data_IF_871227003663
#
_entry.id   IF_871227003663
#
_cell.length_a   1.000
_cell.length_b   1.000
_cell.length_c   1.000
_cell.angle_alpha   90.00
_cell.angle_beta   90.00
_cell.angle_gamma   90.00
#
_symmetry.space_group_name_H-M   'P 1'
#
loop_
_entity.id
_entity.type
_entity.pdbx_description
1 polymer ?
#
# COMPACT_ATOMS: atom_id res chain seq x y z
N UNK A 1 -0.22 4.71 1.96
CA UNK A 1 0.21 3.08 1.60
C UNK A 1 -1.57 1.96 1.48
N UNK A 2 -1.07 1.13 0.32
CA UNK A 2 -2.15 0.07 0.00
C UNK A 2 -1.07 -0.52 0.24
N UNK A 3 -1.58 -1.78 1.40
CA UNK A 3 -0.81 -3.41 1.69
C UNK A 3 -2.37 -4.39 0.67
N UNK A 4 -1.57 -4.61 -0.24
CA UNK A 4 -2.34 -5.75 -1.40
C UNK A 4 -1.74 -6.96 -1.11
N UNK A 5 -2.14 -7.67 0.36
CA UNK A 5 -2.15 -9.12 0.60
C UNK A 5 -2.84 -10.01 -0.87
N UNK A 6 -2.06 -10.92 -0.93
CA UNK A 6 -2.71 -11.93 -2.42
C UNK A 6 -2.13 -13.32 -1.99
N UNK A 7 -2.86 -14.27 -2.10
CA UNK A 7 -2.74 -16.15 -1.66
C UNK A 7 -1.49 -16.58 -2.67
N UNK A 8 -0.27 -16.78 -2.12
CA UNK A 8 0.35 -17.85 -3.03
C UNK A 8 0.45 -19.21 -2.76
N UNK A 9 -0.17 -19.64 -2.12
CA UNK A 9 -0.09 -21.26 -1.06
C UNK A 9 -2.01 -22.19 -1.49
N UNK A 10 -0.95 -23.50 -2.17
CA UNK A 10 -2.36 -24.53 -1.82
C UNK A 10 -2.95 -24.95 -0.70
N UNK A 11 -4.07 -25.05 -0.53
CA UNK A 11 -5.11 -25.69 0.68
C UNK A 11 -5.89 -26.49 0.23
N UNK A 12 -6.32 -27.32 0.74
CA UNK A 12 -7.67 -27.86 0.08
C UNK A 12 -8.53 -27.89 1.52
N UNK A 13 -8.38 -27.45 2.32
CA UNK A 13 -8.91 -26.81 3.55
C UNK A 13 -9.89 -25.61 3.10
N UNK A 14 -9.44 -24.43 2.55
CA UNK A 14 -9.62 -23.29 1.90
C UNK A 14 -10.26 -23.39 0.73
N UNK A 15 -11.52 -22.84 0.75
CA UNK A 15 -12.12 -23.04 -0.46
C UNK A 15 -11.64 -21.39 -1.51
N UNK A 16 -11.26 -21.77 -2.88
CA UNK A 16 -11.01 -20.25 -3.33
C UNK A 16 -12.28 -20.32 -4.68
N UNK A 17 -12.32 -18.46 -4.25
CA UNK A 17 -13.65 -18.18 -5.46
C UNK A 17 -13.97 -19.04 -6.90
N UNK A 18 -12.39 -18.73 -7.27
CA UNK A 18 -12.49 -19.86 -8.60
C UNK A 18 -11.93 -20.68 -8.85
N UNK A 19 -11.79 -22.05 -7.86
CA UNK A 19 -11.15 -23.13 -7.82
C UNK A 19 -9.95 -22.95 -8.17
N UNK A 20 -9.62 -22.44 -8.41
CA UNK A 20 -7.90 -22.37 -8.67
C UNK A 20 -7.39 -21.37 -8.26
N UNK A 21 -5.55 -21.58 -7.91
CA UNK A 21 -4.73 -20.76 -7.01
C UNK A 21 -4.27 -19.55 -8.20
N UNK A 22 -4.77 -18.47 -8.61
CA UNK A 22 -4.18 -17.48 -9.49
C UNK A 22 -3.96 -16.66 -8.84
N UNK A 23 -2.95 -15.71 -8.18
CA UNK A 23 -2.53 -14.33 -7.60
C UNK A 23 -2.78 -13.23 -8.78
N UNK A 24 -2.18 -13.79 -9.77
CA UNK A 24 -2.18 -12.21 -10.59
C UNK A 24 -3.89 -11.79 -11.71
N UNK A 25 -4.78 -13.09 -11.27
CA UNK A 25 -5.95 -12.84 -11.68
C UNK A 25 -6.91 -11.91 -10.35
N UNK A 26 -6.45 -12.90 -9.15
CA UNK A 26 -6.86 -12.48 -8.05
C UNK A 26 -6.83 -10.49 -7.68
N UNK A 27 -5.21 -10.34 -8.04
CA UNK A 27 -5.23 -9.20 -7.84
C UNK A 27 -5.46 -8.12 -8.63
N UNK A 28 -5.53 -8.43 -10.11
CA UNK A 28 -6.17 -7.67 -11.05
C UNK A 28 -7.80 -7.05 -10.75
N UNK A 29 -8.61 -8.63 -10.58
CA UNK A 29 -9.79 -8.32 -10.04
C UNK A 29 -10.08 -7.05 -8.94
N UNK A 30 -9.11 -7.11 -7.88
CA UNK A 30 -9.25 -6.10 -6.62
C UNK A 30 -8.89 -4.84 -7.17
N UNK A 31 -7.61 -4.65 -8.31
CA UNK A 31 -7.23 -3.52 -8.87
C UNK A 31 -8.47 -3.21 -9.47
N UNK A 32 -9.47 -3.77 -10.29
CA UNK A 32 -9.96 -3.30 -11.28
C UNK A 32 -11.23 -2.78 -10.17
N UNK A 33 -11.79 -3.44 -9.50
CA UNK A 33 -12.67 -2.88 -8.41
C UNK A 33 -12.29 -1.43 -7.33
N UNK A 34 -10.95 -1.38 -7.29
CA UNK A 34 -10.28 -0.11 -6.44
C UNK A 34 -10.58 0.83 -7.87
N UNK A 35 -10.02 0.64 -9.04
CA UNK A 35 -10.19 1.90 -9.97
C UNK A 35 -11.97 2.64 -10.46
N UNK A 36 -12.55 1.17 -10.13
CA UNK A 36 -14.02 1.51 -10.63
C UNK A 36 -14.73 2.40 -9.36
N UNK A 37 -14.53 2.37 -8.37
CA UNK A 37 -14.08 2.99 -7.03
C UNK A 37 -14.52 4.46 -7.11
N UNK A 38 -12.73 5.03 -7.47
CA UNK A 38 -12.23 6.02 -7.37
C UNK A 38 -12.96 6.91 -8.57
N UNK A 39 -13.14 5.99 -9.69
CA UNK A 39 -14.05 6.77 -11.08
C UNK A 39 -15.08 7.14 -10.79
N UNK A 40 -15.88 6.65 -10.03
CA UNK A 40 -16.99 6.58 -9.78
C UNK A 40 -17.36 8.21 -8.72
N UNK A 41 -16.09 7.86 -7.34
CA UNK A 41 -16.49 8.93 -7.10
C UNK A 41 -15.62 10.35 -7.56
N UNK A 42 -14.27 10.25 -8.47
CA UNK A 42 -13.99 11.55 -9.23
C UNK A 42 -15.08 12.34 -9.97
N UNK A 43 -16.10 10.95 -10.80
CA UNK A 43 -17.29 11.32 -11.72
C UNK A 43 -18.09 12.49 -10.87
N UNK A 44 -18.85 11.70 -9.30
CA UNK A 44 -19.24 13.17 -8.56
C UNK A 44 -18.61 14.01 -8.46
N UNK A 45 -17.32 14.11 -7.67
CA UNK A 45 -16.91 15.08 -7.14
C UNK A 45 -17.00 16.52 -8.93
N UNK A 46 -16.61 15.99 -10.11
CA UNK A 46 -16.12 16.64 -11.39
C UNK A 46 -17.45 17.33 -11.67
N UNK A 47 -18.59 17.02 -11.56
CA UNK A 47 -20.26 17.51 -11.26
C UNK A 47 -20.15 18.51 -10.42
N UNK A 48 -19.31 18.37 -9.20
CA UNK A 48 -19.30 19.33 -8.54
C UNK A 48 -18.46 20.87 -8.77
N UNK A 49 -17.18 20.63 -9.16
CA UNK A 49 -15.95 21.51 -10.12
C UNK A 49 -16.44 22.16 -11.44
N UNK A 50 -17.31 21.51 -12.26
CA UNK A 50 -17.58 22.33 -13.72
C UNK A 50 -18.45 22.89 -13.23
N UNK A 51 -19.55 23.24 -11.87
CA UNK A 51 -20.14 24.19 -11.46
C UNK A 51 -19.79 25.28 -11.37
N UNK A 52 -18.17 25.45 -10.08
CA UNK A 52 -17.32 26.39 -10.05
C UNK A 52 -16.42 26.89 -11.83
N UNK A 53 -16.26 26.35 -12.02
CA UNK A 53 -15.42 26.36 -13.48
C UNK A 53 -16.52 27.43 -14.87
N UNK A 54 -17.85 27.32 -14.50
CA UNK A 54 -19.00 28.10 -15.26
C UNK A 54 -18.96 29.16 -14.42
N UNK A 55 -18.56 29.52 -13.15
CA UNK A 55 -18.66 30.89 -12.84
C UNK A 55 -16.97 31.58 -12.52
N UNK A 56 -16.11 31.06 -13.38
CA UNK A 56 -15.30 31.89 -13.78
C UNK A 56 -13.89 31.56 -12.68
N UNK A 57 -13.65 30.48 -11.62
CA UNK A 57 -12.94 30.50 -10.67
C UNK A 57 -11.54 29.42 -11.29
N UNK A 58 -10.53 29.98 -11.58
CA UNK A 58 -9.45 29.88 -11.64
C UNK A 58 -8.43 28.58 -11.54
N UNK A 59 -8.93 28.06 -9.96
CA UNK A 59 -8.18 27.31 -9.27
C UNK A 59 -9.49 25.86 -9.79
N UNK A 60 -10.46 26.06 -9.93
CA UNK A 60 -11.52 25.04 -10.31
C UNK A 60 -10.79 24.30 -11.95
N UNK A 61 -10.65 25.63 -12.74
CA UNK A 61 -10.65 25.30 -14.15
C UNK A 61 -9.17 24.38 -13.89
N UNK A 62 -7.83 24.32 -13.48
CA UNK A 62 -7.07 23.66 -13.68
C UNK A 62 -7.12 21.95 -12.76
N UNK A 63 -8.20 22.61 -11.53
CA UNK A 63 -8.66 20.99 -10.90
C UNK A 63 -9.53 20.30 -11.06
N UNK A 64 -10.49 20.81 -12.52
CA UNK A 64 -11.10 19.81 -13.38
C UNK A 64 -10.21 19.34 -14.40
N UNK A 65 -9.10 19.67 -15.21
CA UNK A 65 -7.90 19.39 -16.34
C UNK A 65 -7.33 17.87 -15.48
N UNK A 66 -7.15 18.46 -14.14
CA UNK A 66 -6.11 16.69 -14.07
C UNK A 66 -7.61 16.11 -13.07
N UNK A 67 -8.94 16.32 -12.82
CA UNK A 67 -9.71 15.43 -12.93
C UNK A 67 -9.85 14.78 -13.75
N UNK A 68 -10.25 15.42 -15.02
CA UNK A 68 -10.75 15.01 -16.23
C UNK A 68 -9.59 14.19 -16.75
N UNK A 69 -8.23 14.49 -16.98
CA UNK A 69 -7.15 13.16 -16.85
C UNK A 69 -7.24 11.84 -16.23
N UNK A 70 -7.42 12.32 -14.91
CA UNK A 70 -7.28 10.97 -14.28
C UNK A 70 -8.67 10.51 -14.59
N UNK A 71 -9.99 10.95 -14.41
CA UNK A 71 -11.00 10.20 -14.69
C UNK A 71 -10.78 9.49 -16.53
N UNK A 72 -10.67 9.97 -17.12
CA UNK A 72 -9.90 8.83 -18.56
C UNK A 72 -8.80 8.12 -18.61
N UNK A 73 -7.65 7.98 -17.61
CA UNK A 73 -7.21 7.16 -17.21
C UNK A 73 -6.96 6.02 -16.41
N UNK A 74 -8.22 6.28 -15.25
CA UNK A 74 -9.12 5.20 -14.80
C UNK A 74 -10.08 4.61 -15.81
N UNK A 75 -10.86 5.03 -16.69
CA UNK A 75 -11.85 4.64 -17.48
C UNK A 75 -10.72 3.84 -18.71
N UNK A 76 -9.73 3.44 -19.01
CA UNK A 76 -8.87 3.16 -19.60
C UNK A 76 -8.16 1.82 -18.84
N UNK A 77 -8.33 1.50 -17.67
CA UNK A 77 -8.39 0.49 -16.85
C UNK A 77 -6.93 0.70 -16.14
N UNK A 78 -6.34 1.75 -15.99
CA UNK A 78 -5.03 2.17 -15.14
C UNK A 78 -5.17 2.71 -13.98
N UNK A 79 -4.49 2.84 -12.53
CA UNK A 79 -4.43 3.40 -11.82
C UNK A 79 -4.14 4.61 -11.62
N UNK A 80 -4.76 5.72 -10.88
CA UNK A 80 -4.04 7.11 -10.92
C UNK A 80 -2.99 6.84 -10.46
N UNK A 81 -2.17 6.27 -9.76
CA UNK A 81 -0.87 6.28 -9.59
C UNK A 81 0.22 6.49 -10.74
N UNK A 82 -0.54 5.90 -11.97
CA UNK A 82 0.20 5.62 -13.03
C UNK A 82 0.03 6.65 -14.43
N UNK A 83 -0.59 7.78 -13.53
CA UNK A 83 -0.70 8.61 -14.54
C UNK A 83 0.54 9.83 -14.72
N UNK A 84 0.64 10.64 -16.10
CA UNK A 84 1.70 11.15 -15.74
C UNK A 84 1.41 12.67 -15.19
N UNK A 85 3.04 13.08 -14.34
CA UNK A 85 3.20 14.61 -13.96
C UNK A 85 2.58 14.22 -12.63
N UNK A 86 2.27 12.74 -12.09
CA UNK A 86 1.55 12.38 -10.98
C UNK A 86 1.67 13.68 -9.57
N UNK A 87 2.79 14.11 -9.50
CA UNK A 87 3.06 15.35 -8.20
C UNK A 87 2.35 16.26 -8.57
N UNK A 88 2.23 16.92 -9.59
CA UNK A 88 1.24 18.14 -9.81
C UNK A 88 -0.21 17.18 -9.26
N UNK A 89 -0.75 16.02 -10.07
CA UNK A 89 -2.32 15.49 -9.89
C UNK A 89 -1.95 15.37 -8.16
N UNK A 90 -1.44 15.32 -7.57
CA UNK A 90 -0.95 14.84 -6.13
C UNK A 90 -1.57 16.51 -5.68
N UNK A 91 -1.01 17.21 -5.84
CA UNK A 91 -1.17 18.80 -5.16
C UNK A 91 -2.99 18.99 -5.41
N UNK A 92 -3.12 18.74 -6.54
CA UNK A 92 -5.02 19.17 -6.21
C UNK A 92 -5.60 17.79 -6.38
N UNK A 93 -5.74 16.74 -6.26
CA UNK A 93 -6.11 15.58 -5.56
C UNK A 93 -6.17 15.15 -4.61
N UNK A 94 -5.38 15.20 -3.80
CA UNK A 94 -4.77 14.17 -2.27
C UNK A 94 -6.17 14.79 -1.42
N UNK A 95 -6.84 15.52 -1.59
CA UNK A 95 -7.96 15.69 -0.47
C UNK A 95 -9.51 14.84 -0.81
N UNK A 96 -8.79 14.03 -1.61
CA UNK A 96 -9.99 13.26 -2.19
C UNK A 96 -9.70 11.77 -1.67
N UNK A 97 -8.53 11.38 -1.19
CA UNK A 97 -7.79 9.87 -1.10
C UNK A 97 -8.07 9.03 -1.63
N UNK A 98 -8.03 9.06 -3.16
CA UNK A 98 -8.39 8.53 -4.30
C UNK A 98 -7.12 6.96 -3.65
N UNK A 99 -7.99 6.05 -3.59
CA UNK A 99 -7.20 4.77 -3.22
C UNK A 99 -6.17 3.83 -4.34
N UNK A 100 -6.29 4.34 -5.43
CA UNK A 100 -5.62 3.82 -6.66
C UNK A 100 -4.26 4.88 -6.74
N UNK A 101 -4.57 6.03 -6.41
CA UNK A 101 -3.35 7.31 -6.27
C UNK A 101 -2.32 6.63 -5.20
N UNK A 102 -2.72 6.31 -4.03
CA UNK A 102 -1.56 5.44 -3.48
C UNK A 102 -0.76 4.57 -3.42
N UNK A 103 0.60 4.73 -3.09
CA UNK A 103 1.93 3.66 -3.45
C UNK A 103 1.21 1.92 -2.86
N UNK A 104 1.02 1.09 -3.48
CA UNK A 104 0.91 -0.20 -3.17
C UNK A 104 2.49 -0.92 -2.30
N UNK A 105 2.07 -1.57 -1.44
CA UNK A 105 2.92 -2.58 -1.42
C UNK A 105 2.35 -4.31 -0.85
N UNK A 106 2.82 -5.30 -2.11
CA UNK A 106 2.26 -6.35 -2.42
C UNK A 106 3.03 -7.26 -1.49
N UNK A 107 2.08 -7.97 -0.95
CA UNK A 107 2.12 -9.19 0.03
C UNK A 107 2.31 -10.30 0.00
N UNK A 108 2.86 -11.71 -0.57
CA UNK A 108 2.83 -12.55 -0.37
C UNK A 108 2.31 -13.78 0.54
N UNK A 109 1.00 -14.09 0.56
CA UNK A 109 0.94 -14.93 1.35
C UNK A 109 1.00 -16.53 1.21
N UNK A 110 2.44 -17.25 1.75
CA UNK A 110 2.86 -18.19 1.27
C UNK A 110 2.34 -19.22 2.16
N UNK A 111 2.67 -20.66 1.79
CA UNK A 111 3.05 -21.93 3.20
C UNK A 111 4.01 -21.43 3.69
N UNK A 112 4.58 -22.41 5.16
CA UNK A 112 5.63 -22.38 5.61
C UNK A 112 6.99 -22.53 4.74
N UNK A 113 7.13 -23.60 3.71
CA UNK A 113 8.27 -23.90 3.56
C UNK A 113 8.54 -22.96 2.36
N UNK A 114 7.71 -22.14 1.78
CA UNK A 114 8.06 -21.36 1.07
C UNK A 114 8.55 -19.84 1.59
N UNK A 115 8.53 -19.81 2.82
CA UNK A 115 8.96 -18.54 3.51
C UNK A 115 10.19 -17.54 3.32
N UNK A 116 11.00 -18.26 2.53
CA UNK A 116 12.32 -18.30 2.40
C UNK A 116 12.38 -17.73 1.02
N UNK A 117 11.78 -18.61 0.32
CA UNK A 117 12.54 -18.78 -1.33
C UNK A 117 11.11 -18.50 -2.32
N UNK A 118 10.45 -18.39 -1.34
CA UNK A 118 9.05 -18.29 -2.21
C UNK A 118 8.69 -19.66 -3.45
N UNK A 119 7.55 -19.73 -3.80
CA UNK A 119 7.27 -20.63 -4.58
C UNK A 119 6.59 -20.14 -6.27
N UNK A 120 6.21 -20.74 -6.98
CA UNK A 120 5.68 -20.81 -8.23
C UNK A 120 4.78 -19.63 -8.29
N UNK A 121 4.17 -19.42 -7.35
CA UNK A 121 2.69 -18.30 -7.89
C UNK A 121 3.65 -16.81 -7.32
N UNK A 122 4.37 -16.94 -5.81
CA UNK A 122 4.99 -15.39 -5.94
C UNK A 122 5.87 -15.37 -6.98
N UNK A 123 6.49 -16.41 -7.44
CA UNK A 123 7.64 -15.47 -8.52
C UNK A 123 7.16 -15.52 -9.86
N UNK A 124 5.66 -15.67 -9.99
CA UNK A 124 4.60 -15.31 -11.25
C UNK A 124 4.15 -13.86 -10.87
N UNK A 125 4.01 -13.82 -9.72
CA UNK A 125 3.21 -12.73 -9.59
C UNK A 125 4.18 -11.64 -9.18
N UNK A 126 5.44 -11.71 -8.75
CA UNK A 126 6.73 -11.18 -8.85
C UNK A 126 7.01 -10.24 -10.29
N UNK A 127 7.25 -11.04 -11.14
CA UNK A 127 7.32 -10.74 -12.62
C UNK A 127 6.16 -10.30 -13.40
N UNK A 128 4.94 -10.23 -13.01
CA UNK A 128 3.94 -9.57 -13.28
C UNK A 128 3.85 -7.82 -12.62
N UNK A 129 4.02 -8.03 -11.06
CA UNK A 129 3.55 -6.86 -11.38
C UNK A 129 5.45 -5.77 -10.99
N UNK A 130 6.26 -6.36 -11.61
CA UNK A 130 7.41 -5.80 -12.02
C UNK A 130 8.16 -5.19 -10.36
N UNK A 131 7.63 -5.69 -9.26
CA UNK A 131 7.78 -4.51 -8.09
C UNK A 131 8.47 -5.45 -7.29
N UNK A 132 9.37 -5.31 -6.09
CA UNK A 132 9.27 -5.89 -4.72
C UNK A 132 7.82 -6.33 -4.36
N UNK A 133 8.64 -8.11 -3.68
CA UNK A 133 7.11 -8.27 -3.03
C UNK A 133 7.49 -8.78 -1.66
N UNK A 134 6.70 -8.90 -0.64
CA UNK A 134 7.30 -9.12 0.68
C UNK A 134 6.29 -10.92 0.60
N UNK A 135 6.99 -11.83 1.38
CA UNK A 135 6.92 -13.20 1.23
C UNK A 135 6.41 -12.97 2.70
N UNK A 136 5.39 -13.18 3.34
CA UNK A 136 4.71 -13.60 4.50
C UNK A 136 4.10 -15.25 5.11
N UNK A 137 4.25 -15.72 5.68
CA UNK A 137 3.37 -16.88 5.99
C UNK A 137 2.34 -16.17 7.07
N UNK A 138 1.03 -16.46 7.18
CA UNK A 138 0.07 -16.19 8.17
C UNK A 138 0.34 -16.85 9.50
N UNK A 139 0.45 -18.42 9.16
CA UNK A 139 0.64 -19.06 9.76
C UNK A 139 1.55 -19.43 10.95
N UNK A 140 2.41 -18.94 10.28
CA UNK A 140 3.83 -18.64 11.55
C UNK A 140 3.75 -17.32 12.14
N UNK A 141 3.39 -16.03 11.71
CA UNK A 141 2.55 -14.89 12.21
C UNK A 141 1.89 -14.97 13.26
N UNK A 142 0.78 -15.87 13.01
CA UNK A 142 -0.47 -16.46 14.30
C UNK A 142 0.80 -16.98 15.24
N UNK A 143 1.57 -18.28 15.16
CA UNK A 143 2.57 -18.89 15.78
C UNK A 143 3.29 -17.61 16.86
N UNK A 144 3.90 -16.31 16.02
CA UNK A 144 4.74 -15.67 16.94
C UNK A 144 4.04 -14.91 17.54
N UNK A 145 2.95 -14.85 17.39
CA UNK A 145 2.11 -13.66 18.01
C UNK A 145 1.35 -14.13 19.47
N UNK A 146 1.49 -15.07 19.81
CA UNK A 146 1.35 -16.16 20.71
C UNK A 146 2.64 -16.10 21.42
N UNK A 147 3.56 -15.98 21.12
CA UNK A 147 5.18 -16.25 22.15
C UNK A 147 5.83 -14.77 22.47
N UNK A 148 6.01 -15.13 23.80
CA UNK A 148 7.43 -14.37 24.02
C UNK A 148 8.13 -13.52 23.10
N UNK A 149 8.44 -12.07 23.93
CA UNK A 149 9.66 -11.73 22.64
C UNK A 149 10.84 -12.88 22.61
N UNK A 150 11.59 -13.31 23.87
CA UNK A 150 12.76 -13.91 23.67
C UNK A 150 12.42 -15.15 22.80
N UNK A 151 11.32 -16.24 22.88
CA UNK A 151 10.48 -17.28 22.53
C UNK A 151 10.83 -16.66 20.75
N UNK A 152 10.23 -15.47 20.24
CA UNK A 152 9.82 -15.33 19.29
C UNK A 152 11.40 -15.24 18.13
N UNK A 153 12.43 -14.69 19.17
CA UNK A 153 14.07 -14.79 18.35
C UNK A 153 14.31 -16.29 18.13
N UNK A 154 14.07 -17.07 18.88
CA UNK A 154 14.38 -18.49 19.14
C UNK A 154 13.58 -19.29 17.94
N UNK A 155 12.32 -19.17 17.83
CA UNK A 155 11.06 -19.62 16.64
C UNK A 155 12.22 -19.23 15.43
N UNK A 156 12.26 -17.40 15.07
CA UNK A 156 12.41 -16.44 13.86
C UNK A 156 13.93 -17.46 13.33
N UNK A 157 15.07 -17.85 14.28
CA UNK A 157 15.80 -18.21 13.92
C UNK A 157 16.14 -19.86 13.74
N UNK A 158 15.17 -20.61 14.61
CA UNK A 158 14.62 -22.05 14.03
C UNK A 158 14.30 -22.29 12.47
N UNK A 159 13.67 -21.20 12.11
CA UNK A 159 13.23 -21.21 10.67
C UNK A 159 14.30 -20.30 9.22
N UNK A 160 15.19 -20.07 10.03
CA UNK A 160 15.83 -19.16 9.36
C UNK A 160 16.05 -17.79 8.94
N UNK A 161 14.51 -16.93 9.98
CA UNK A 161 14.42 -15.90 9.23
C UNK A 161 15.79 -14.80 10.45
N UNK A 162 15.12 -13.33 10.07
CA UNK A 162 16.06 -12.81 10.91
C UNK A 162 14.78 -11.77 11.49
N UNK A 163 13.72 -11.54 10.90
CA UNK A 163 12.51 -11.01 11.14
C UNK A 163 11.40 -11.67 10.69
N UNK A 164 10.40 -11.24 11.77
CA UNK A 164 8.80 -11.53 11.58
C UNK A 164 8.88 -10.57 10.07
N UNK A 165 7.48 -11.38 8.85
CA UNK A 165 6.97 -10.73 7.81
C UNK A 165 6.04 -9.58 8.31
N UNK A 166 5.35 -9.20 9.32
CA UNK A 166 4.85 -8.12 9.64
C UNK A 166 5.72 -6.87 9.99
N UNK A 167 7.36 -7.17 10.45
CA UNK A 167 8.47 -6.44 10.72
C UNK A 167 8.94 -5.66 9.33
N UNK A 168 8.94 -6.91 8.35
CA UNK A 168 8.95 -6.28 6.86
C UNK A 168 8.13 -5.07 6.27
N UNK A 169 6.92 -5.91 6.71
CA UNK A 169 5.89 -4.79 5.86
C UNK A 169 5.91 -3.40 6.81
N UNK A 170 5.64 -3.71 7.95
CA UNK A 170 6.05 -2.10 8.53
C UNK A 170 7.30 -1.31 7.69
N UNK A 171 8.56 -1.71 8.14
CA UNK A 171 9.62 -1.33 7.40
C UNK A 171 9.15 -1.10 6.00
N UNK A 172 9.09 -1.38 4.93
CA UNK A 172 8.47 -1.45 3.76
C UNK A 172 7.39 -0.46 3.57
N UNK A 173 6.26 -0.11 4.68
CA UNK A 173 5.37 1.07 4.60
C UNK A 173 5.96 2.26 4.97
N UNK A 174 7.25 2.68 5.95
CA UNK A 174 7.81 3.43 6.28
C UNK A 174 8.71 3.96 4.74
N UNK A 175 9.61 3.18 4.82
CA UNK A 175 10.07 3.24 2.68
C UNK A 175 9.56 4.04 2.20
N UNK A 176 8.12 3.18 1.88
CA UNK A 176 7.10 3.32 0.68
C UNK A 176 6.64 5.05 0.98
N UNK A 177 6.39 5.53 2.45
CA UNK A 177 5.73 6.21 2.65
C UNK A 177 7.06 7.65 3.03
N UNK A 178 8.66 7.06 2.75
CA UNK A 178 9.66 7.90 3.35
C UNK A 178 9.30 8.67 4.34
N UNK A 179 9.20 7.80 5.69
CA UNK A 179 9.09 7.85 6.55
C UNK A 179 9.82 7.50 7.72
N UNK A 180 10.27 8.40 8.69
CA UNK A 180 11.66 8.36 9.88
C UNK A 180 10.93 8.18 11.18
N UNK A 181 11.53 7.73 12.30
CA UNK A 181 11.13 7.59 13.36
C UNK A 181 12.27 8.92 14.43
N UNK A 182 12.01 9.83 15.09
CA UNK A 182 12.76 10.62 15.98
C UNK A 182 12.07 10.19 17.48
N UNK A 183 13.05 10.49 18.50
CA UNK A 183 12.61 10.26 19.90
C UNK A 183 12.75 11.77 20.59
N UNK A 184 11.72 11.97 21.62
CA UNK A 184 12.13 13.04 22.53
C UNK A 184 12.03 12.00 24.11
N UNK A 185 13.12 12.72 24.62
CA UNK A 185 13.46 12.41 26.18
C UNK A 185 13.42 13.47 27.29
N UNK A 186 12.45 13.58 28.22
CA UNK A 186 12.14 14.09 29.15
C UNK A 186 11.79 13.79 30.43
N UNK A 187 11.89 14.47 31.45
CA UNK A 187 11.72 14.36 32.77
C UNK A 187 10.30 13.48 33.11
N UNK A 188 9.47 13.90 32.37
CA UNK A 188 7.69 13.49 32.28
C UNK A 188 7.73 12.49 31.31
N UNK A 189 8.28 12.50 30.08
CA UNK A 189 7.48 11.70 29.17
C UNK A 189 8.97 10.88 28.23
N UNK A 190 9.50 10.02 27.66
CA UNK A 190 10.00 9.66 26.19
C UNK A 190 8.65 9.06 25.45
N UNK A 191 9.12 9.93 23.82
CA UNK A 191 7.96 9.45 22.63
C UNK A 191 8.86 9.53 21.37
N UNK A 192 8.04 8.47 20.06
CA UNK A 192 8.29 8.66 19.58
C UNK A 192 7.48 9.21 18.47
N UNK A 193 8.27 9.84 17.79
CA UNK A 193 7.42 11.01 16.78
C UNK A 193 7.86 10.44 15.18
N UNK A 194 6.95 10.38 14.03
CA UNK A 194 6.98 9.50 12.93
C UNK A 194 6.84 10.94 11.67
N UNK A 195 8.10 11.63 11.21
CA UNK A 195 8.10 12.92 10.11
C UNK A 195 8.28 12.00 9.05
N UNK A 196 8.27 12.81 7.64
CA UNK A 196 8.90 12.66 6.42
C UNK A 196 10.42 12.58 6.64
N UNK A 197 11.09 11.81 6.05
CA UNK A 197 12.63 12.25 5.38
C UNK A 197 12.58 13.05 5.10
N UNK A 198 14.19 13.84 5.68
CA UNK A 198 14.47 15.21 4.73
C UNK A 198 13.65 16.25 5.67
N UNK A 199 12.57 16.03 6.90
CA UNK A 199 12.06 17.31 7.58
C UNK A 199 13.25 18.13 8.26
N UNK A 200 12.57 19.33 8.53
CA UNK A 200 13.99 20.18 8.68
C UNK A 200 13.57 20.29 10.71
N UNK A 201 14.57 20.48 11.34
CA UNK A 201 14.73 20.62 12.24
C UNK A 201 13.41 21.41 13.37
N UNK A 202 13.22 22.71 12.79
CA UNK A 202 12.09 23.49 13.25
C UNK A 202 10.69 22.88 12.71
N UNK A 203 10.85 22.16 11.52
CA UNK A 203 9.07 21.03 11.20
C UNK A 203 9.18 20.40 11.95
N UNK A 204 10.03 19.81 12.38
CA UNK A 204 10.26 18.23 13.12
C UNK A 204 9.83 18.76 14.53
N UNK A 205 10.37 19.85 15.15
CA UNK A 205 10.01 20.18 16.30
C UNK A 205 8.58 20.98 16.40
N UNK A 206 7.92 21.46 15.41
CA UNK A 206 6.63 22.04 14.89
C UNK A 206 5.52 20.40 15.42
N UNK A 207 5.99 19.36 15.85
CA UNK A 207 5.06 17.90 15.60
C UNK A 207 4.92 18.04 17.06
N UNK A 208 5.91 18.14 17.61
CA UNK A 208 5.68 17.81 19.37
C UNK A 208 4.54 18.99 19.96
#
# INVERSE_FOLDING_TARGET
>A
AVIHLVRCFEDENITHVSNSIDPINDAEVIETELILSDLEMLEKINVGIQKLVKKGDKDAVKKAQHIDQVISHLSSGMTARSVENISEVKSYLNEYNLITLKPVIYVCNVDENSIIDGNKFSASFKDHVKSNIILISADIESQIATLSNEEQSDFLSSLGLEESGLNKIIREGYDTLNLITYFTSGEMESRAWTIEKNTLAPDAAGKI
#
